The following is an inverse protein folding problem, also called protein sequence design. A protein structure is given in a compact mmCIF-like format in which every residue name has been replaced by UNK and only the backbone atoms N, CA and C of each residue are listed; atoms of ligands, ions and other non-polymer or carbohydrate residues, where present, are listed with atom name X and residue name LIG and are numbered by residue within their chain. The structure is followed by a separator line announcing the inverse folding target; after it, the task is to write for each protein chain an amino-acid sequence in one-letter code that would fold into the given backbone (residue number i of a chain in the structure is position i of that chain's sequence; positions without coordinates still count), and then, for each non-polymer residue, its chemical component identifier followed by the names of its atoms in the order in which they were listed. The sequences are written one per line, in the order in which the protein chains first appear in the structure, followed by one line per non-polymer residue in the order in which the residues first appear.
data_IF_242544254790
#
_entry.id   IF_242544254790
#
_cell.length_a   1.000
_cell.length_b   1.000
_cell.length_c   1.000
_cell.angle_alpha   90.00
_cell.angle_beta   90.00
_cell.angle_gamma   90.00
#
_symmetry.space_group_name_H-M   'P 1'
#
loop_
_entity.id
_entity.type
_entity.pdbx_description
1 polymer ?
#
# COMPACT_ATOMS: atom_id res chain seq x y z
N UNK A 1 -48.41 55.56 -48.47
CA UNK A 1 -47.91 56.24 -47.29
C UNK A 1 -48.02 54.35 -46.56
N UNK A 2 -46.87 54.11 -46.82
CA UNK A 2 -46.33 53.10 -45.97
C UNK A 2 -45.57 52.90 -44.82
N UNK A 3 -46.09 53.21 -43.78
CA UNK A 3 -45.26 53.15 -42.67
C UNK A 3 -44.53 52.10 -42.08
N UNK A 4 -42.67 52.49 -42.49
CA UNK A 4 -42.01 51.74 -41.89
C UNK A 4 -41.78 51.34 -40.38
N UNK A 5 -42.35 49.87 -39.92
CA UNK A 5 -42.14 50.18 -38.18
C UNK A 5 -41.00 49.36 -38.29
N UNK A 6 -40.00 50.40 -37.73
CA UNK A 6 -38.65 50.37 -37.03
C UNK A 6 -39.24 49.52 -35.95
N UNK A 7 -39.03 48.30 -35.65
CA UNK A 7 -39.44 47.09 -34.71
C UNK A 7 -37.81 47.89 -33.88
N UNK A 8 -38.36 48.37 -32.86
CA UNK A 8 -37.10 48.72 -31.79
C UNK A 8 -36.24 47.48 -31.32
N UNK A 9 -35.16 47.47 -31.52
CA UNK A 9 -34.08 46.77 -31.08
C UNK A 9 -34.96 45.41 -29.52
N UNK A 10 -35.18 47.00 -28.42
CA UNK A 10 -35.66 45.86 -27.48
C UNK A 10 -36.66 45.05 -27.56
N UNK A 11 -38.06 45.67 -28.55
CA UNK A 11 -39.03 45.01 -28.89
C UNK A 11 -38.87 43.42 -29.28
N UNK A 12 -37.82 43.28 -30.52
CA UNK A 12 -37.14 42.19 -30.86
C UNK A 12 -36.53 41.28 -30.07
N UNK A 13 -36.00 41.81 -28.52
CA UNK A 13 -35.33 41.53 -27.39
C UNK A 13 -36.40 40.53 -26.59
N UNK A 14 -37.29 41.94 -26.03
CA UNK A 14 -38.28 41.50 -25.63
C UNK A 14 -39.06 40.12 -25.60
N UNK A 15 -39.48 40.16 -27.33
CA UNK A 15 -39.92 39.07 -27.40
C UNK A 15 -39.43 37.75 -28.16
N UNK A 16 -38.18 37.76 -28.13
CA UNK A 16 -37.42 36.75 -27.80
C UNK A 16 -36.66 36.19 -26.97
N UNK A 17 -36.33 36.44 -25.64
CA UNK A 17 -36.06 36.66 -24.32
C UNK A 17 -37.68 35.94 -23.69
N UNK A 18 -39.01 36.40 -23.49
CA UNK A 18 -40.12 35.28 -23.39
C UNK A 18 -40.15 34.05 -24.54
N UNK A 19 -39.31 33.84 -25.16
CA UNK A 19 -40.00 32.70 -25.23
C UNK A 19 -39.09 31.72 -24.56
N UNK A 20 -40.39 30.77 -24.25
CA UNK A 20 -39.15 29.16 -23.26
C UNK A 20 -38.54 28.48 -23.87
N UNK A 21 -38.00 29.08 -25.29
CA UNK A 21 -37.23 28.40 -25.83
C UNK A 21 -35.45 28.54 -26.07
N UNK A 22 -35.41 30.16 -25.55
CA UNK A 22 -34.13 30.46 -25.25
C UNK A 22 -33.69 30.51 -23.97
N UNK A 23 -35.16 30.24 -22.48
CA UNK A 23 -34.63 29.70 -21.20
C UNK A 23 -33.89 27.85 -21.27
N UNK A 24 -34.40 27.04 -22.72
CA UNK A 24 -34.10 25.79 -23.14
C UNK A 24 -32.61 25.84 -23.11
N UNK A 25 -32.28 26.54 -24.37
CA UNK A 25 -30.79 26.69 -24.30
C UNK A 25 -29.73 27.21 -23.20
N UNK A 26 -30.50 28.23 -22.25
CA UNK A 26 -29.84 28.84 -21.56
C UNK A 26 -29.25 28.22 -20.69
N UNK A 27 -30.66 27.15 -19.96
CA UNK A 27 -30.59 26.12 -19.16
C UNK A 27 -29.64 24.80 -19.83
N UNK A 28 -29.48 24.46 -21.01
CA UNK A 28 -28.68 23.36 -21.68
C UNK A 28 -27.08 23.92 -21.42
N UNK A 29 -27.03 24.93 -21.64
CA UNK A 29 -25.72 25.64 -21.61
C UNK A 29 -24.97 25.44 -19.91
N UNK A 30 -25.69 25.55 -19.18
CA UNK A 30 -25.66 26.05 -17.75
C UNK A 30 -24.89 24.12 -17.79
N UNK A 31 -26.25 23.20 -17.59
CA UNK A 31 -25.76 22.31 -17.74
C UNK A 31 -24.52 21.35 -17.83
N UNK A 32 -24.07 21.90 -19.65
CA UNK A 32 -22.68 21.49 -20.11
C UNK A 32 -21.27 22.20 -19.47
N UNK A 33 -22.11 23.35 -18.79
CA UNK A 33 -20.97 24.53 -17.91
C UNK A 33 -20.52 23.46 -16.83
N UNK A 34 -21.63 23.05 -16.13
CA UNK A 34 -21.58 22.25 -14.72
C UNK A 34 -20.89 20.76 -14.73
N UNK A 35 -21.45 20.17 -16.08
CA UNK A 35 -20.81 18.71 -16.27
C UNK A 35 -19.32 18.90 -16.81
N UNK A 36 -18.99 19.88 -17.88
CA UNK A 36 -17.64 20.25 -17.95
C UNK A 36 -16.96 20.73 -16.69
N UNK A 37 -17.20 21.52 -15.20
CA UNK A 37 -16.35 21.92 -14.31
C UNK A 37 -15.84 20.25 -13.38
N UNK A 38 -17.40 19.68 -13.72
CA UNK A 38 -17.13 18.06 -12.76
C UNK A 38 -15.97 17.28 -13.37
N UNK A 39 -16.08 17.29 -14.48
CA UNK A 39 -15.37 16.35 -15.85
C UNK A 39 -13.43 16.97 -15.33
N UNK A 40 -13.75 18.52 -15.41
CA UNK A 40 -12.13 18.69 -15.10
C UNK A 40 -11.49 18.40 -13.71
N UNK A 41 -12.36 18.57 -12.23
CA UNK A 41 -12.01 18.08 -11.35
C UNK A 41 -11.41 16.63 -11.36
N UNK A 42 -10.35 16.16 -11.78
CA UNK A 42 -10.04 15.19 -11.62
C UNK A 42 -9.28 14.58 -10.29
N UNK A 43 -9.66 13.50 -9.63
CA UNK A 43 -8.83 13.02 -8.46
C UNK A 43 -8.01 12.05 -9.35
N UNK A 44 -8.19 11.58 -9.96
CA UNK A 44 -7.58 9.83 -10.36
C UNK A 44 -6.46 10.01 -9.67
N UNK A 45 -5.50 11.22 -10.77
CA UNK A 45 -3.39 11.11 -10.16
C UNK A 45 -3.75 11.22 -8.65
N UNK A 46 -4.26 11.26 -8.27
CA UNK A 46 -3.99 11.11 -6.67
C UNK A 46 -4.22 9.63 -5.98
N UNK A 47 -5.36 8.90 -6.34
CA UNK A 47 -5.37 7.83 -6.51
C UNK A 47 -4.53 6.50 -6.78
N UNK A 48 -4.33 7.01 -7.98
CA UNK A 48 -2.69 6.26 -8.81
C UNK A 48 -1.72 6.75 -8.37
N UNK A 49 -1.35 7.50 -7.60
CA UNK A 49 0.08 7.83 -6.64
C UNK A 49 -0.19 7.03 -5.57
N UNK A 50 -1.16 7.09 -5.03
CA UNK A 50 -1.30 5.84 -3.40
C UNK A 50 -1.38 5.16 -3.92
N UNK A 51 -1.73 3.98 -4.92
CA UNK A 51 -1.66 2.44 -5.31
C UNK A 51 -0.36 2.31 -5.78
N UNK A 52 0.61 3.37 -6.30
CA UNK A 52 1.91 3.06 -6.91
C UNK A 52 2.84 3.81 -5.88
N UNK A 53 3.01 4.20 -5.26
CA UNK A 53 3.59 4.37 -3.35
C UNK A 53 3.13 3.09 -2.44
N UNK A 54 1.74 2.37 -2.28
CA UNK A 54 1.85 1.48 -1.67
C UNK A 54 2.35 -0.22 -2.24
N UNK A 55 2.26 -0.27 -3.97
CA UNK A 55 2.96 -1.40 -4.70
C UNK A 55 4.27 -1.06 -4.41
N UNK A 56 4.98 0.13 -4.46
CA UNK A 56 6.37 0.26 -4.24
C UNK A 56 7.23 -0.09 -3.06
N UNK A 57 5.86 0.23 -1.90
CA UNK A 57 6.30 -0.55 -0.45
C UNK A 57 6.14 -1.77 -0.21
N UNK A 58 4.88 -2.83 -0.84
CA UNK A 58 4.91 -4.20 -1.16
C UNK A 58 5.96 -4.51 -1.51
N UNK A 59 6.65 -4.13 -2.70
CA UNK A 59 8.28 -4.71 -3.52
C UNK A 59 9.32 -4.66 -3.14
N UNK A 60 8.85 -3.38 -2.23
CA UNK A 60 10.08 -3.24 -1.70
C UNK A 60 10.62 -3.72 -0.35
N UNK A 61 9.29 -3.97 0.05
CA UNK A 61 9.10 -5.11 1.58
C UNK A 61 9.38 -6.49 1.04
N UNK A 62 9.12 -6.89 0.10
CA UNK A 62 9.48 -8.16 -0.38
C UNK A 62 11.13 -8.62 -0.35
N UNK A 63 12.02 -7.57 -1.17
CA UNK A 63 13.23 -7.52 -1.14
C UNK A 63 13.92 -7.77 0.51
N UNK A 64 13.11 -6.59 1.31
CA UNK A 64 13.47 -6.61 2.56
C UNK A 64 13.63 -8.00 3.21
N UNK A 65 12.30 -8.69 3.20
CA UNK A 65 12.40 -10.08 3.74
C UNK A 65 13.06 -11.61 2.80
N UNK A 66 13.59 -11.39 1.58
CA UNK A 66 14.65 -11.72 1.05
C UNK A 66 15.90 -11.49 2.05
N UNK A 67 16.24 -10.44 2.05
CA UNK A 67 17.21 -9.92 2.94
C UNK A 67 16.93 -10.77 4.20
N UNK A 68 16.13 -10.85 4.74
CA UNK A 68 15.99 -11.27 6.33
C UNK A 68 16.24 -12.37 6.29
N UNK A 69 16.11 -13.19 5.04
CA UNK A 69 16.16 -14.92 5.12
C UNK A 69 17.22 -15.14 5.24
N UNK A 70 18.37 -14.31 4.12
CA UNK A 70 20.08 -14.43 4.00
C UNK A 70 20.66 -14.53 5.47
N UNK A 71 19.95 -13.06 6.45
CA UNK A 71 20.30 -12.98 7.80
C UNK A 71 20.15 -14.39 8.92
N UNK A 72 19.09 -14.98 8.75
CA UNK A 72 18.54 -16.32 9.10
C UNK A 72 19.16 -16.90 9.08
N UNK A 73 19.95 -17.44 7.91
CA UNK A 73 20.99 -18.74 7.52
C UNK A 73 22.34 -18.18 7.75
N UNK A 74 22.70 -17.32 7.70
CA UNK A 74 24.03 -16.93 7.33
C UNK A 74 24.28 -15.72 8.28
N UNK A 75 25.10 -15.62 8.96
CA UNK A 75 26.20 -14.51 9.89
C UNK A 75 26.64 -13.26 9.14
N UNK A 76 26.54 -13.44 7.77
CA UNK A 76 27.35 -12.21 6.29
C UNK A 76 26.49 -11.52 5.76
N UNK A 77 25.46 -11.24 6.75
CA UNK A 77 23.82 -9.88 6.25
C UNK A 77 24.96 -8.78 6.19
N UNK A 78 24.84 -7.96 5.07
CA UNK A 78 24.95 -6.71 5.23
C UNK A 78 24.28 -5.68 6.00
N UNK A 79 24.22 -5.97 7.38
CA UNK A 79 23.33 -5.12 8.24
C UNK A 79 22.81 -3.93 8.22
N UNK A 80 23.98 -3.12 7.40
CA UNK A 80 23.89 -1.57 6.96
C UNK A 80 22.83 -1.50 6.05
N UNK A 81 22.93 -2.10 5.39
CA UNK A 81 21.93 -2.23 3.68
C UNK A 81 20.33 -2.47 4.11
N UNK A 82 20.43 -3.32 4.80
CA UNK A 82 19.17 -3.55 5.60
C UNK A 82 18.67 -2.93 6.31
N UNK A 83 19.50 -2.19 7.47
CA UNK A 83 18.79 -0.79 8.08
C UNK A 83 18.89 0.42 6.73
N UNK A 84 19.16 0.32 5.85
CA UNK A 84 18.94 1.46 4.83
C UNK A 84 17.66 1.53 4.48
N UNK A 85 17.52 -0.22 4.04
CA UNK A 85 15.98 -0.39 3.33
C UNK A 85 14.85 -0.56 4.45
N UNK A 86 15.41 -0.81 5.92
CA UNK A 86 13.99 -0.32 7.00
C UNK A 86 13.56 1.09 7.32
N UNK A 87 14.77 1.86 6.35
CA UNK A 87 14.43 3.10 6.82
C UNK A 87 13.21 3.70 5.57
N UNK A 88 13.74 3.12 4.50
CA UNK A 88 12.91 3.65 3.40
C UNK A 88 11.50 3.12 3.66
N UNK A 89 11.27 2.00 3.56
CA UNK A 89 9.83 1.00 4.56
C UNK A 89 9.42 2.14 5.12
N UNK A 90 10.02 2.67 6.20
CA UNK A 90 9.60 3.52 7.34
C UNK A 90 9.06 5.20 6.61
N UNK A 91 9.99 5.24 5.69
CA UNK A 91 9.50 6.74 5.25
C UNK A 91 8.51 6.66 4.37
N UNK A 92 8.09 5.53 3.59
CA UNK A 92 6.80 5.36 2.82
C UNK A 92 5.54 5.68 3.49
N UNK A 93 5.78 4.50 4.77
CA UNK A 93 4.49 4.57 5.54
C UNK A 93 4.30 5.87 5.91
N UNK A 94 5.18 6.63 6.69
CA UNK A 94 5.11 8.33 7.18
C UNK A 94 4.70 8.58 6.57
N UNK A 95 5.09 8.81 5.04
CA UNK A 95 4.72 9.62 3.58
C UNK A 95 3.42 9.52 3.34
N UNK A 96 2.75 8.18 3.36
CA UNK A 96 1.27 7.95 2.81
C UNK A 96 0.25 8.29 3.68
N UNK A 97 0.87 8.31 5.28
CA UNK A 97 -0.23 8.42 6.49
C UNK A 97 -0.30 10.45 5.81
N UNK A 98 1.25 11.15 6.00
CA UNK A 98 1.44 12.78 6.14
C UNK A 98 0.75 13.13 4.78
N UNK A 99 0.95 12.48 3.70
CA UNK A 99 0.19 12.62 2.47
C UNK A 99 -1.37 12.92 2.97
N UNK A 100 -1.78 11.93 3.54
CA UNK A 100 -3.42 11.23 3.90
C UNK A 100 -3.89 12.65 4.47
N UNK A 101 -3.14 13.69 5.48
CA UNK A 101 -3.58 14.35 6.15
C UNK A 101 -3.50 15.71 5.91
N UNK A 102 -2.58 15.83 4.45
CA UNK A 102 -2.52 16.96 3.33
C UNK A 102 -4.32 17.06 2.34
N UNK A 103 -4.27 15.67 1.99
CA UNK A 103 -5.35 15.45 1.05
C UNK A 103 -7.15 15.55 1.92
N UNK A 104 -7.05 16.36 2.93
CA UNK A 104 -8.25 15.80 2.93
C UNK A 104 -9.27 16.86 2.73
N UNK A 105 -8.83 17.49 1.44
CA UNK A 105 -10.27 18.06 0.68
C UNK A 105 -10.55 17.17 -0.24
N UNK A 106 -9.88 16.06 -1.11
CA UNK A 106 -10.38 14.90 -1.60
C UNK A 106 -11.96 14.40 -1.14
N UNK A 107 -12.59 14.65 -2.41
CA UNK A 107 -13.79 14.20 -2.23
C UNK A 107 -13.91 12.44 -1.27
N UNK A 108 -12.95 11.98 -1.47
CA UNK A 108 -13.05 10.51 -1.04
C UNK A 108 -11.82 10.15 -0.57
N UNK A 109 -11.37 9.48 1.00
CA UNK A 109 -10.23 9.21 1.54
C UNK A 109 -10.35 7.71 1.94
N UNK A 110 -9.65 6.78 2.29
CA UNK A 110 -9.64 5.82 2.96
C UNK A 110 -10.53 6.66 4.84
N UNK A 111 -10.75 5.31 5.72
CA UNK A 111 -10.74 6.08 6.79
C UNK A 111 -9.17 6.82 7.50
N UNK A 112 -8.70 7.47 8.39
CA UNK A 112 -7.97 7.98 8.73
C UNK A 112 -7.02 7.15 9.36
N UNK A 113 -7.82 6.06 10.31
CA UNK A 113 -7.48 4.75 11.48
C UNK A 113 -6.68 3.81 10.15
N UNK A 114 -7.18 3.47 8.98
CA UNK A 114 -6.72 2.56 7.99
C UNK A 114 -5.15 3.20 7.52
N UNK A 115 -4.85 4.58 7.65
CA UNK A 115 -3.69 4.64 7.54
C UNK A 115 -2.64 4.77 8.72
N UNK A 116 -2.83 4.78 9.91
CA UNK A 116 -2.49 4.95 11.30
C UNK A 116 -2.12 3.87 11.46
N UNK A 117 -3.08 2.53 11.05
CA UNK A 117 -2.83 1.31 11.07
C UNK A 117 -2.04 0.57 10.46
N UNK A 118 -1.89 0.88 9.19
CA UNK A 118 -0.33 0.51 8.43
C UNK A 118 0.74 0.86 8.76
N UNK A 119 0.87 2.30 9.36
CA UNK A 119 2.19 2.99 9.74
C UNK A 119 2.48 2.26 10.84
N UNK A 120 1.54 2.13 12.02
CA UNK A 120 1.97 1.44 13.36
C UNK A 120 2.39 0.14 12.78
N UNK A 121 2.02 -0.65 11.72
CA UNK A 121 2.27 -1.97 11.43
C UNK A 121 3.57 -1.93 11.29
N UNK A 122 3.60 -1.42 10.29
CA UNK A 122 4.97 -0.84 9.97
C UNK A 122 6.24 -0.54 10.37
N UNK A 123 5.63 0.12 11.44
CA UNK A 123 6.85 0.53 12.74
C UNK A 123 7.38 -0.67 13.75
N UNK A 124 6.20 -1.37 14.00
CA UNK A 124 6.38 -2.59 14.69
C UNK A 124 6.78 -4.24 14.44
N UNK A 125 6.91 -3.71 13.05
CA UNK A 125 7.42 -5.14 11.86
C UNK A 125 9.12 -4.45 11.94
N UNK A 126 9.28 -3.20 11.77
CA UNK A 126 10.48 -2.50 11.73
C UNK A 126 11.13 -3.01 12.92
N UNK A 127 10.85 -2.96 14.05
CA UNK A 127 11.01 -2.40 15.67
C UNK A 127 11.64 -4.25 15.37
N UNK A 128 10.68 -5.39 15.15
CA UNK A 128 10.78 -6.59 14.97
C UNK A 128 12.31 -6.89 14.52
N UNK A 129 12.15 -6.97 13.56
CA UNK A 129 13.56 -6.99 12.63
C UNK A 129 14.61 -6.25 13.59
N UNK A 130 14.52 -5.40 14.16
CA UNK A 130 15.95 -4.30 14.73
C UNK A 130 16.21 -5.40 15.76
N UNK A 131 15.52 -5.73 16.32
CA UNK A 131 15.46 -6.89 17.47
C UNK A 131 15.97 -8.51 17.21
N UNK A 132 15.38 -8.92 16.09
CA UNK A 132 15.96 -10.58 15.55
C UNK A 132 17.30 -10.07 15.51
N UNK A 133 17.92 -8.83 14.13
CA UNK A 133 19.53 -9.29 13.47
C UNK A 133 20.49 -9.34 14.83
N UNK A 134 20.05 -8.76 15.17
CA UNK A 134 21.61 -8.69 16.55
C UNK A 134 21.47 -9.99 17.59
N UNK A 135 20.36 -10.27 17.31
CA UNK A 135 19.99 -11.66 18.61
C UNK A 135 20.58 -12.94 17.58
N UNK A 136 20.09 -12.78 16.34
CA UNK A 136 20.35 -14.07 15.42
C UNK A 136 22.01 -13.89 14.93
N UNK A 137 22.72 -12.93 15.14
CA UNK A 137 24.07 -12.84 14.91
C UNK A 137 24.67 -13.54 15.91
N UNK A 138 24.55 -13.24 17.20
CA UNK A 138 25.02 -13.61 18.30
C UNK A 138 24.43 -15.02 18.41
N UNK A 139 24.00 -15.25 18.05
CA UNK A 139 23.06 -16.96 18.32
C UNK A 139 24.11 -17.69 17.56
N UNK A 140 24.18 -17.43 16.35
CA UNK A 140 25.22 -18.21 15.22
C UNK A 140 26.39 -18.14 15.17
N UNK A 141 27.23 -17.53 16.12
CA UNK A 141 28.60 -17.14 16.52
C UNK A 141 28.50 -17.91 17.65
N UNK A 142 27.55 -18.21 18.78
CA UNK A 142 27.62 -18.77 19.92
C UNK A 142 27.91 -20.65 19.35
N UNK A 143 26.36 -20.64 18.73
CA UNK A 143 26.44 -21.89 17.94
C UNK A 143 27.27 -22.82 17.02
N UNK A 144 28.26 -21.73 16.61
CA UNK A 144 29.50 -22.06 15.59
C UNK A 144 30.35 -22.43 16.72
N UNK A 145 30.59 -21.66 17.75
CA UNK A 145 31.61 -22.08 18.98
C UNK A 145 31.09 -23.10 19.82
N UNK A 146 30.14 -23.58 19.79
CA UNK A 146 29.13 -24.87 20.34
C UNK A 146 29.41 -26.03 19.61
N UNK A 147 29.72 -26.00 18.24
CA UNK A 147 29.88 -26.61 17.16
C UNK A 147 31.24 -27.48 16.85
N UNK A 148 32.29 -26.46 17.09
CA UNK A 148 33.39 -26.38 16.84
C UNK A 148 33.93 -27.04 18.80
N UNK A 149 33.24 -27.07 19.87
CA UNK A 149 33.27 -27.38 20.89
C UNK A 149 32.93 -28.87 21.04
N UNK A 150 31.97 -29.43 20.34
CA UNK A 150 31.19 -30.99 20.34
C UNK A 150 32.05 -31.54 19.80
N UNK A 151 32.61 -31.30 18.69
CA UNK A 151 33.29 -32.24 17.27
C UNK A 151 34.38 -32.12 18.30
N UNK A 152 35.40 -31.57 19.11
CA UNK A 152 36.22 -31.92 19.34
C UNK A 152 36.59 -32.94 20.59
N UNK A 153 35.30 -32.92 21.42
CA UNK A 153 35.08 -33.40 22.58
C UNK A 153 34.61 -35.04 22.00
N UNK A 154 33.86 -35.35 21.39
CA UNK A 154 33.49 -36.75 21.38
C UNK A 154 32.55 -37.01 19.77
N UNK A 155 33.34 -37.36 18.79
CA UNK A 155 32.15 -37.73 17.44
C UNK A 155 30.92 -38.08 17.24
N UNK A 156 31.07 -39.23 18.10
CA UNK A 156 29.95 -39.92 17.93
C UNK A 156 28.48 -39.82 18.34
N UNK A 157 29.14 -38.59 19.69
CA UNK A 157 27.78 -38.28 20.85
C UNK A 157 27.63 -37.01 20.24
N UNK A 158 28.50 -36.03 19.51
CA UNK A 158 28.41 -34.57 18.35
C UNK A 158 27.25 -35.09 17.68
N UNK A 159 27.76 -35.71 16.51
CA UNK A 159 26.70 -35.75 15.34
C UNK A 159 25.24 -35.48 15.30
N UNK A 160 24.73 -36.20 16.41
CA UNK A 160 23.18 -36.00 16.70
C UNK A 160 23.10 -34.72 17.21
N UNK A 161 23.74 -33.79 17.82
CA UNK A 161 23.34 -32.97 18.78
C UNK A 161 23.91 -31.72 17.95
N UNK A 162 24.56 -31.73 16.64
CA UNK A 162 25.62 -31.02 15.86
C UNK A 162 24.10 -31.06 14.33
N UNK A 163 23.60 -32.16 14.52
CA UNK A 163 22.31 -32.27 13.20
C UNK A 163 20.93 -31.22 13.69
N UNK A 164 20.99 -31.30 15.44
CA UNK A 164 20.23 -30.91 16.40
C UNK A 164 20.31 -29.13 16.13
N UNK A 165 21.31 -28.59 15.87
CA UNK A 165 22.04 -27.32 15.58
C UNK A 165 22.10 -26.69 14.83
N UNK A 166 22.25 -27.55 13.52
CA UNK A 166 22.15 -26.88 11.98
C UNK A 166 20.76 -26.67 11.60
N UNK A 167 20.08 -27.83 12.59
CA UNK A 167 18.48 -27.79 12.16
C UNK A 167 17.66 -26.22 12.86
N UNK A 168 18.15 -26.10 13.92
CA UNK A 168 18.12 -24.78 14.66
C UNK A 168 18.48 -23.42 13.50
N UNK A 169 19.87 -23.71 12.97
CA UNK A 169 20.61 -22.05 12.20
C UNK A 169 19.22 -22.25 10.92
N UNK A 170 18.09 -23.47 10.88
CA UNK A 170 17.40 -23.34 9.44
C UNK A 170 16.71 -22.39 10.29
N UNK A 171 16.08 -22.59 11.65
CA UNK A 171 15.14 -22.27 11.76
C UNK A 171 14.30 -22.59 12.48
N UNK A 172 14.22 -23.53 13.04
CA UNK A 172 13.58 -24.60 13.33
C UNK A 172 13.43 -24.44 15.00
N UNK A 173 12.47 -24.83 15.78
CA UNK A 173 12.57 -24.46 17.06
C UNK A 173 12.66 -25.60 17.62
N UNK A 174 14.05 -26.03 18.16
CA UNK A 174 14.63 -27.41 18.73
C UNK A 174 14.45 -27.80 20.12
N UNK A 175 13.64 -28.16 20.99
CA UNK A 175 13.76 -28.65 22.10
C UNK A 175 14.77 -29.43 22.88
N UNK A 176 15.69 -28.66 23.46
CA UNK A 176 17.05 -29.87 24.22
C UNK A 176 16.30 -30.95 24.87
N UNK A 177 16.42 -32.22 24.47
CA UNK A 177 16.23 -33.79 24.41
C UNK A 177 16.76 -34.19 26.00
N UNK A 178 16.41 -34.51 26.57
CA UNK A 178 17.13 -34.76 28.27
C UNK A 178 17.83 -35.95 27.88
N UNK A 179 17.56 -37.32 27.39
CA UNK A 179 17.98 -38.41 26.60
C UNK A 179 19.92 -38.05 26.86
N UNK A 180 19.87 -36.76 26.43
CA UNK A 180 21.45 -36.20 26.60
C UNK A 180 22.34 -36.04 27.74
N UNK A 181 20.97 -35.74 28.48
CA UNK A 181 21.78 -35.06 29.99
C UNK A 181 22.49 -36.21 30.88
N UNK A 182 23.09 -35.96 31.66
CA UNK A 182 24.22 -37.05 31.73
C UNK A 182 25.52 -37.80 30.97
N UNK A 183 25.18 -37.81 29.94
CA UNK A 183 25.55 -38.35 28.40
C UNK A 183 27.14 -37.05 28.29
N UNK A 184 26.84 -36.08 27.90
CA UNK A 184 27.60 -34.84 28.05
C UNK A 184 27.87 -34.67 29.53
N UNK A 185 29.58 -33.74 29.54
CA UNK A 185 29.88 -32.62 31.07
C UNK A 185 28.97 -31.90 30.92
N UNK A 186 28.23 -31.57 32.47
CA UNK A 186 27.70 -30.41 32.92
C UNK A 186 27.50 -29.61 32.29
N UNK A 187 28.84 -28.83 32.25
CA UNK A 187 29.14 -27.72 31.54
C UNK A 187 28.50 -27.19 29.73
N UNK A 188 28.47 -28.38 29.39
CA UNK A 188 28.52 -28.60 27.83
C UNK A 188 26.93 -28.97 27.56
N UNK A 189 26.63 -29.43 28.28
CA UNK A 189 24.99 -30.24 28.23
C UNK A 189 24.11 -28.92 28.24
N UNK A 190 24.67 -28.23 29.56
CA UNK A 190 24.04 -26.18 30.44
C UNK A 190 24.42 -25.24 29.13
N UNK A 191 25.01 -25.39 27.75
CA UNK A 191 25.24 -24.68 27.27
C UNK A 191 24.59 -24.99 26.04
N UNK A 192 24.56 -26.11 25.71
CA UNK A 192 24.00 -27.16 24.56
C UNK A 192 22.06 -26.34 24.61
N UNK A 193 21.89 -26.71 25.92
CA UNK A 193 20.70 -26.33 26.65
C UNK A 193 19.76 -24.76 26.35
N UNK A 194 20.99 -24.13 26.65
CA UNK A 194 20.47 -22.57 26.35
C UNK A 194 20.26 -21.97 25.43
N UNK A 195 21.51 -22.48 24.74
CA UNK A 195 21.78 -22.43 22.96
C UNK A 195 20.02 -22.46 22.34
N UNK A 196 20.13 -23.71 22.75
CA UNK A 196 18.52 -24.30 22.24
C UNK A 196 17.20 -23.96 22.76
N UNK A 197 16.82 -23.34 23.61
CA UNK A 197 15.96 -22.26 24.53
C UNK A 197 16.39 -21.23 23.86
N UNK A 198 17.64 -20.10 23.18
CA UNK A 198 17.35 -19.20 22.90
C UNK A 198 17.33 -19.18 21.37
N UNK A 199 17.40 -20.48 20.58
CA UNK A 199 16.96 -20.85 19.51
C UNK A 199 15.08 -20.19 19.40
N UNK A 200 14.57 -21.15 20.16
CA UNK A 200 13.46 -21.13 20.83
C UNK A 200 12.45 -19.83 20.86
N UNK A 201 13.62 -18.78 21.48
CA UNK A 201 12.76 -17.50 21.26
C UNK A 201 13.12 -16.80 20.11
N UNK A 202 14.26 -16.96 19.60
CA UNK A 202 14.62 -16.12 18.40
C UNK A 202 13.56 -16.57 16.93
N UNK A 203 13.51 -17.83 17.29
CA UNK A 203 12.01 -18.28 16.32
C UNK A 203 10.36 -17.78 16.25
N UNK A 204 10.32 -17.31 17.30
CA UNK A 204 9.20 -16.60 18.26
C UNK A 204 9.29 -14.98 17.18
N UNK A 205 10.47 -14.51 17.50
CA UNK A 205 10.89 -13.46 16.93
C UNK A 205 10.69 -13.51 15.22
N UNK A 206 11.22 -14.47 14.78
CA UNK A 206 11.23 -14.35 13.42
C UNK A 206 9.65 -14.71 13.05
N UNK A 207 8.81 -15.36 13.56
CA UNK A 207 7.34 -15.53 13.10
C UNK A 207 6.63 -13.81 13.50
N UNK A 208 6.74 -13.27 14.03
CA UNK A 208 6.36 -11.63 13.93
C UNK A 208 6.80 -10.95 12.58
N UNK A 209 8.31 -11.32 12.39
CA UNK A 209 8.81 -10.75 11.42
C UNK A 209 8.05 -11.47 9.93
N UNK A 210 8.00 -12.41 10.09
CA UNK A 210 7.39 -13.21 8.98
C UNK A 210 5.42 -13.60 8.42
N UNK A 211 5.12 -12.63 9.80
CA UNK A 211 3.44 -12.51 9.50
C UNK A 211 3.11 -11.62 8.84
N UNK A 212 1.77 -11.94 7.97
CA UNK A 212 1.44 -10.54 6.98
C UNK A 212 0.97 -9.46 7.11
N UNK A 213 0.72 -9.35 8.71
CA UNK A 213 -0.04 -8.25 8.85
C UNK A 213 -0.01 -6.58 8.70
N UNK A 214 1.31 -6.35 7.94
CA UNK A 214 1.69 -5.23 7.69
C UNK A 214 1.79 -5.57 5.92
N UNK A 215 1.29 -6.59 5.42
CA UNK A 215 0.99 -6.38 3.92
C UNK A 215 -0.58 -6.48 3.85
N UNK A 216 -1.08 -7.07 4.64
CA UNK A 216 -2.91 -7.39 4.85
C UNK A 216 -3.26 -6.02 4.98
N UNK A 217 -2.80 -5.30 5.76
CA UNK A 217 -3.09 -3.91 5.78
C UNK A 217 -2.37 -2.47 4.45
N UNK A 218 -1.80 -3.09 3.94
CA UNK A 218 -1.05 -2.23 2.74
C UNK A 218 -1.90 -2.74 1.80
N UNK A 219 -2.39 -4.14 1.48
CA UNK A 219 -3.56 -4.35 0.45
C UNK A 219 -4.97 -4.01 0.70
N UNK A 220 -5.09 -3.99 1.84
CA UNK A 220 -6.29 -3.33 2.25
C UNK A 220 -6.80 -2.13 1.89
N UNK A 221 -5.70 -0.95 1.77
CA UNK A 221 -5.67 0.57 1.85
C UNK A 221 -5.55 0.68 -0.05
N UNK A 222 -5.08 -0.17 -0.51
CA UNK A 222 -4.52 -0.23 -1.69
C UNK A 222 -6.05 -0.93 -2.75
N UNK A 223 -6.37 -1.99 -2.02
CA UNK A 223 -7.75 -2.61 -2.87
C UNK A 223 -9.18 -1.19 -2.48
N UNK A 224 -8.57 -0.43 -1.73
CA UNK A 224 -9.97 0.56 -1.42
C UNK A 224 -9.79 1.78 -2.17
N UNK A 225 -7.72 2.15 -2.53
CA UNK A 225 -7.53 3.13 -3.46
C UNK A 225 -8.06 2.90 -5.08
N UNK A 226 -8.25 1.55 -5.25
CA UNK A 226 -8.14 0.28 -6.38
C UNK A 226 -10.11 0.54 -6.97
N UNK A 227 -10.61 0.28 -5.91
CA UNK A 227 -11.94 -0.14 -6.04
C UNK A 227 -12.31 1.79 -6.40
N UNK A 228 -12.06 2.60 -5.73
CA UNK A 228 -12.45 3.88 -6.02
C UNK A 228 -11.88 4.39 -7.16
N UNK A 229 -10.41 4.24 -7.69
CA UNK A 229 -10.32 4.52 -8.92
C UNK A 229 -11.31 3.91 -10.50
N UNK A 230 -11.46 2.91 -10.03
CA UNK A 230 -12.46 2.20 -10.77
C UNK A 230 -14.29 2.67 -11.05
N UNK A 231 -14.29 3.00 -10.00
CA UNK A 231 -15.71 3.82 -9.69
C UNK A 231 -15.78 5.69 -10.08
N UNK A 232 -14.73 5.83 -10.08
CA UNK A 232 -14.19 7.19 -10.79
C UNK A 232 -14.23 7.28 -12.12
N UNK A 233 -13.50 5.84 -13.02
CA UNK A 233 -13.69 6.00 -14.12
C UNK A 233 -14.96 6.01 -15.15
N UNK A 234 -15.94 4.73 -14.14
CA UNK A 234 -17.06 4.80 -14.29
C UNK A 234 -18.23 5.70 -14.73
N UNK A 235 -17.77 6.70 -13.40
CA UNK A 235 -18.32 7.87 -13.72
C UNK A 235 -18.12 8.98 -14.24
N UNK A 236 -16.47 8.96 -14.80
CA UNK A 236 -15.97 9.71 -15.82
C UNK A 236 -16.95 9.21 -17.17
N UNK A 237 -16.89 7.94 -17.38
CA UNK A 237 -17.34 7.22 -18.83
C UNK A 237 -18.95 8.15 -18.85
N UNK A 238 -19.63 7.71 -17.96
CA UNK A 238 -20.89 8.32 -17.82
C UNK A 238 -21.33 9.88 -17.78
N UNK A 239 -20.43 10.52 -17.24
CA UNK A 239 -20.25 11.97 -17.37
C UNK A 239 -20.38 12.48 -18.90
N UNK A 240 -19.04 11.83 -19.63
CA UNK A 240 -19.51 11.74 -21.29
C UNK A 240 -20.23 11.35 -21.63
N UNK A 241 -20.66 10.40 -21.58
CA UNK A 241 -21.79 10.37 -22.28
C UNK A 241 -23.29 11.22 -22.02
N UNK A 242 -23.16 11.21 -20.90
CA UNK A 242 -24.56 12.40 -20.83
C UNK A 242 -24.24 13.53 -21.54
N UNK A 243 -22.59 14.53 -21.32
CA UNK A 243 -21.97 14.97 -22.06
C UNK A 243 -22.59 15.45 -23.37
N UNK A 244 -22.16 14.36 -24.21
CA UNK A 244 -22.30 14.23 -25.58
C UNK A 244 -23.90 14.52 -25.94
N UNK A 245 -24.70 13.10 -24.79
CA UNK A 245 -25.93 13.55 -25.40
C UNK A 245 -26.56 14.92 -25.33
N UNK A 246 -26.54 15.63 -24.13
CA UNK A 246 -26.81 17.28 -23.96
C UNK A 246 -26.41 17.87 -25.35
N UNK A 247 -25.11 17.80 -25.68
CA UNK A 247 -24.54 18.24 -27.38
C UNK A 247 -25.01 18.06 -28.10
N UNK A 248 -25.47 16.76 -28.41
CA UNK A 248 -26.12 16.54 -29.50
C UNK A 248 -27.64 17.08 -29.42
N UNK A 249 -28.28 16.86 -28.18
CA UNK A 249 -29.86 17.75 -28.20
C UNK A 249 -29.39 19.01 -28.30
N UNK A 250 -28.92 19.78 -28.23
CA UNK A 250 -28.40 21.33 -28.09
C UNK A 250 -28.27 21.56 -29.73
N UNK A 251 -27.28 20.88 -30.45
CA UNK A 251 -27.02 21.09 -31.73
C UNK A 251 -28.78 20.49 -32.48
N UNK A 252 -29.45 19.44 -32.42
CA UNK A 252 -30.47 19.30 -32.65
C UNK A 252 -31.41 20.85 -32.62
N UNK A 253 -31.87 21.16 -31.28
CA UNK A 253 -32.54 22.22 -31.34
C UNK A 253 -31.83 23.49 -31.92
N UNK A 254 -30.33 23.61 -32.34
CA UNK A 254 -29.82 24.93 -32.83
C UNK A 254 -30.36 24.62 -34.36
N UNK A 255 -30.27 23.63 -34.87
CA UNK A 255 -30.32 22.93 -36.10
C UNK A 255 -32.08 23.03 -36.66
N UNK A 256 -32.93 23.03 -35.59
CA UNK A 256 -34.58 23.04 -35.91
C UNK A 256 -34.49 25.03 -36.35
N UNK A 257 -34.20 25.44 -35.07
CA UNK A 257 -34.16 27.10 -35.15
C UNK A 257 -33.57 27.38 -36.50
N UNK A 258 -32.65 27.00 -37.42
CA UNK A 258 -31.71 27.57 -38.31
C UNK A 258 -32.30 27.42 -39.24
N UNK A 259 -33.75 26.12 -39.59
CA UNK A 259 -34.34 25.68 -40.43
C UNK A 259 -36.10 26.60 -40.10
N UNK A 260 -36.73 26.62 -38.74
CA UNK A 260 -37.64 27.35 -38.69
C UNK A 260 -37.40 28.46 -39.14
N UNK A 261 -36.36 28.97 -38.69
CA UNK A 261 -36.69 30.57 -39.15
C UNK A 261 -36.03 31.27 -40.45
N UNK A 262 -36.15 30.21 -41.26
CA UNK A 262 -35.81 30.07 -42.92
C UNK A 262 -37.23 30.37 -43.23
N UNK A 263 -38.36 29.70 -42.86
CA UNK A 263 -39.60 29.71 -43.27
C UNK A 263 -40.25 31.06 -42.66
#
# INVERSE_FOLDING_TARGET
MQGNRIHSLGEILKNRINAPLVWGILLLTLALTVLFYYSQKQQMDVYVRYLDTLSDYKFFSGRVMQKMERVRVASEGNSEELMSSLRGLREIAVSVYAASENDRSIVWMPPEREFSEFENSVLVWIASIKRYVPERASWLDSAMNLVATLNRWNLEIAEPLVKNLDSARLGFAILPDSAWKGKLPDSLWLRYESILLWNAKIAELWNRVAGDRVLVQCDNLAQSFKIQSLKNREIKFWTQQVFYLISIVLLLFTLFFAVRSRK
#
